data_IF_095660572003
#
_entry.id   IF_095660572003
#
_cell.length_a   1.000
_cell.length_b   1.000
_cell.length_c   1.000
_cell.angle_alpha   90.00
_cell.angle_beta   90.00
_cell.angle_gamma   90.00
#
_symmetry.space_group_name_H-M   'P 1'
#
loop_
_entity.id
_entity.type
_entity.pdbx_description
1 polymer ?
#
# COMPACT_ATOMS: atom_id res chain seq x y z
N UNK A 1 30.73 -11.34 21.50
CA UNK A 1 29.70 -11.32 20.41
C UNK A 1 28.37 -11.32 20.46
N UNK A 2 27.68 -11.16 21.66
CA UNK A 2 26.23 -10.23 22.24
C UNK A 2 26.36 -8.70 21.56
N UNK A 3 26.92 -8.11 21.77
CA UNK A 3 27.05 -6.39 21.08
C UNK A 3 26.70 -6.77 19.34
N UNK A 4 27.30 -7.56 18.83
CA UNK A 4 27.23 -7.65 17.29
C UNK A 4 26.16 -7.70 16.75
N UNK A 5 25.36 -8.88 17.26
CA UNK A 5 24.01 -9.24 17.16
C UNK A 5 23.26 -7.99 17.42
N UNK A 6 23.36 -7.58 18.69
CA UNK A 6 22.49 -6.71 18.90
C UNK A 6 22.29 -4.91 17.48
N UNK A 7 23.84 -4.98 17.35
CA UNK A 7 23.93 -3.99 16.26
C UNK A 7 23.93 -4.79 14.66
N UNK A 8 23.55 -4.99 14.18
CA UNK A 8 23.17 -5.91 13.26
C UNK A 8 21.35 -6.61 12.90
N UNK A 9 21.47 -7.08 14.16
CA UNK A 9 19.64 -7.41 13.65
C UNK A 9 19.16 -6.31 14.72
N UNK A 10 18.86 -5.33 15.05
CA UNK A 10 17.90 -4.62 15.63
C UNK A 10 17.63 -3.66 14.54
N UNK A 11 18.45 -3.08 13.82
CA UNK A 11 18.06 -2.32 12.56
C UNK A 11 17.64 -2.98 11.59
N UNK A 12 18.09 -4.88 11.23
CA UNK A 12 17.34 -4.90 10.33
C UNK A 12 15.73 -5.35 10.84
N UNK A 13 15.58 -6.14 11.93
CA UNK A 13 14.58 -6.46 12.63
C UNK A 13 13.19 -5.10 12.17
N UNK A 14 14.05 -3.85 12.56
CA UNK A 14 13.55 -2.38 12.52
C UNK A 14 12.66 -2.32 10.89
N UNK A 15 13.62 -2.56 9.84
CA UNK A 15 13.64 -2.13 8.78
C UNK A 15 12.66 -3.18 8.25
N UNK A 16 12.46 -4.43 8.93
CA UNK A 16 11.52 -5.38 8.75
C UNK A 16 10.14 -5.20 9.24
N UNK A 17 9.89 -4.91 10.07
CA UNK A 17 8.27 -4.30 10.61
C UNK A 17 8.16 -2.93 9.92
N UNK A 18 8.94 -2.05 9.85
CA UNK A 18 8.51 -0.69 8.86
C UNK A 18 7.88 -0.95 7.51
N UNK A 19 8.75 -2.20 6.80
CA UNK A 19 8.37 -2.86 5.47
C UNK A 19 7.08 -3.25 5.77
N UNK A 20 7.35 -4.56 6.77
CA UNK A 20 5.69 -4.46 6.80
C UNK A 20 4.58 -3.84 7.35
N UNK A 21 4.28 -2.72 7.82
CA UNK A 21 3.56 -1.56 8.52
C UNK A 21 3.40 -0.69 7.19
N UNK A 22 4.46 -0.55 6.50
CA UNK A 22 4.04 0.35 4.85
C UNK A 22 2.95 -0.53 4.08
N UNK A 23 3.33 -1.52 4.18
CA UNK A 23 3.11 -2.98 2.79
C UNK A 23 1.82 -3.18 3.61
N UNK A 24 1.45 -3.50 4.58
CA UNK A 24 -0.02 -3.54 5.61
C UNK A 24 -0.79 -2.03 5.50
N UNK A 25 -0.39 -1.06 5.72
CA UNK A 25 -0.78 0.23 5.44
C UNK A 25 -1.34 0.69 3.56
N UNK A 26 -0.61 0.22 2.87
CA UNK A 26 -0.44 0.08 1.35
C UNK A 26 -1.55 -0.73 1.05
N UNK A 27 -1.35 -1.79 1.81
CA UNK A 27 -2.64 -2.88 1.10
C UNK A 27 -3.91 -2.94 1.50
N UNK A 28 -4.03 -2.17 2.84
CA UNK A 28 -5.54 -1.92 3.74
C UNK A 28 -5.71 -0.46 3.47
N UNK A 29 -5.24 0.80 3.01
CA UNK A 29 -5.84 2.22 3.27
C UNK A 29 -5.80 2.77 1.29
N UNK A 30 -4.19 2.17 0.91
CA UNK A 30 -4.81 2.94 -0.33
C UNK A 30 -5.67 1.92 -1.31
N UNK A 31 -5.19 0.63 -1.34
CA UNK A 31 -6.56 -0.31 -1.85
C UNK A 31 -8.00 0.08 -1.46
N UNK A 32 -7.92 0.36 0.09
CA UNK A 32 -9.54 0.81 0.10
C UNK A 32 -10.20 1.90 -0.22
N UNK A 33 -9.36 3.03 -0.43
CA UNK A 33 -9.94 4.35 -1.01
C UNK A 33 -9.29 4.32 -2.53
N UNK A 34 -8.61 3.48 -3.45
CA UNK A 34 -8.17 3.43 -5.04
C UNK A 34 -9.44 2.48 -4.86
N UNK A 35 -10.17 1.49 -4.90
CA UNK A 35 -11.38 0.87 -4.85
C UNK A 35 -12.60 1.77 -5.01
N UNK A 36 -13.06 2.30 -4.12
CA UNK A 36 -14.37 3.12 -4.73
C UNK A 36 -14.11 3.74 -6.04
N UNK A 37 -12.97 4.49 -6.49
CA UNK A 37 -12.32 4.92 -7.59
C UNK A 37 -12.21 4.28 -8.73
N UNK A 38 -11.56 3.03 -9.04
CA UNK A 38 -11.25 1.99 -9.37
C UNK A 38 -12.89 1.54 -9.77
N UNK A 39 -13.66 1.55 -8.96
CA UNK A 39 -15.47 1.13 -9.26
C UNK A 39 -16.48 2.02 -10.00
N UNK A 40 -16.05 3.16 -9.91
CA UNK A 40 -16.48 4.51 -10.48
C UNK A 40 -15.88 4.17 -11.73
N UNK A 41 -14.79 4.16 -11.93
CA UNK A 41 -14.06 5.06 -13.61
C UNK A 41 -14.47 3.60 -14.34
N UNK A 42 -14.31 2.09 -13.94
CA UNK A 42 -15.05 1.14 -14.66
C UNK A 42 -16.78 0.87 -14.13
N UNK A 43 -17.31 1.72 -13.96
CA UNK A 43 -18.88 1.84 -14.19
C UNK A 43 -18.95 0.60 -13.36
N UNK A 44 -18.73 0.16 -12.48
CA UNK A 44 -19.24 -1.04 -11.18
C UNK A 44 -18.89 -2.51 -12.06
N UNK A 45 -17.78 -2.15 -12.81
CA UNK A 45 -17.53 -3.59 -13.53
C UNK A 45 -16.14 -4.17 -12.65
N UNK A 46 -15.02 -3.29 -12.31
CA UNK A 46 -14.55 -4.06 -11.99
C UNK A 46 -14.68 -4.20 -9.62
N UNK A 47 -13.95 -5.21 -9.29
CA UNK A 47 -13.54 -6.71 -10.36
C UNK A 47 -14.14 -7.73 -9.23
N UNK A 48 -15.05 -8.15 -10.53
CA UNK A 48 -15.62 -9.58 -9.84
C UNK A 48 -14.40 -10.71 -9.30
N UNK A 49 -14.71 -11.04 -8.23
CA UNK A 49 -13.72 -12.08 -6.84
C UNK A 49 -13.98 -13.29 -7.76
N UNK A 50 -12.48 -13.93 -7.78
CA UNK A 50 -12.05 -15.43 -7.36
C UNK A 50 -10.92 -15.41 -8.95
N UNK A 51 -9.89 -15.39 -9.07
CA UNK A 51 -8.72 -15.83 -9.09
C UNK A 51 -7.56 -15.60 -9.93
N UNK A 52 -7.86 -13.90 -10.27
CA UNK A 52 -6.55 -13.16 -11.08
C UNK A 52 -6.55 -12.24 -10.23
N UNK A 53 -6.12 -12.23 -8.85
CA UNK A 53 -5.72 -11.39 -7.63
C UNK A 53 -4.69 -10.02 -7.74
N UNK A 54 -3.54 -10.49 -8.12
CA UNK A 54 -2.56 -10.02 -8.04
C UNK A 54 -2.38 -8.81 -8.52
N UNK A 55 -2.50 -8.76 -10.01
CA UNK A 55 -2.29 -7.68 -11.00
C UNK A 55 -3.26 -6.33 -10.63
N UNK A 56 -4.69 -6.83 -10.16
CA UNK A 56 -6.01 -5.63 -10.01
C UNK A 56 -5.44 -4.89 -8.97
N UNK A 57 -5.22 -5.83 -7.95
CA UNK A 57 -5.13 -5.11 -6.33
C UNK A 57 -3.87 -3.95 -6.22
N UNK A 58 -2.71 -4.39 -7.17
CA UNK A 58 -1.69 -3.47 -7.07
C UNK A 58 -1.71 -2.22 -8.00
N UNK A 59 -2.75 -2.62 -8.91
CA UNK A 59 -3.19 -0.87 -9.80
C UNK A 59 -3.85 -0.55 -8.96
N UNK A 60 -5.42 -0.90 -7.77
CA UNK A 60 -6.33 -0.28 -7.35
C UNK A 60 -5.29 0.64 -6.37
N UNK A 61 -4.24 0.03 -5.43
CA UNK A 61 -3.44 0.54 -4.32
C UNK A 61 -2.63 1.60 -5.23
N UNK A 62 -2.19 1.43 -6.17
CA UNK A 62 -1.49 2.72 -6.49
C UNK A 62 -2.43 3.74 -7.12
N UNK A 63 -3.61 3.39 -7.77
CA UNK A 63 -4.58 4.43 -7.93
C UNK A 63 -4.62 5.51 -6.92
N UNK A 64 -5.25 4.56 -5.68
CA UNK A 64 -5.04 5.39 -4.31
C UNK A 64 -3.77 5.96 -3.57
N UNK A 65 -2.84 5.54 -4.35
CA UNK A 65 -1.87 6.45 -3.59
C UNK A 65 -1.49 7.30 -4.55
N UNK A 66 -1.71 7.43 -5.57
CA UNK A 66 -1.72 8.56 -6.91
C UNK A 66 -2.77 9.82 -6.12
N UNK A 67 -3.86 9.35 -5.58
CA UNK A 67 -4.96 10.63 -4.84
C UNK A 67 -4.38 10.86 -3.35
N UNK A 68 -3.51 10.10 -3.07
CA UNK A 68 -2.86 10.38 -1.55
C UNK A 68 -2.20 11.66 -2.00
N UNK A 69 -1.39 11.63 -2.66
CA UNK A 69 -0.30 12.02 -2.98
C UNK A 69 -0.77 13.20 -3.64
N UNK A 70 -1.71 13.46 -4.35
CA UNK A 70 -2.04 14.54 -4.94
C UNK A 70 -2.45 15.30 -4.15
N UNK A 71 -3.72 15.12 -3.04
CA UNK A 71 -4.37 15.33 -1.80
C UNK A 71 -3.52 15.94 -1.02
N UNK A 72 -1.59 15.18 -0.62
CA UNK A 72 -0.90 15.56 0.01
C UNK A 72 0.02 17.06 -0.69
N UNK A 73 -0.16 16.86 -2.16
CA UNK A 73 0.54 18.23 -2.98
C UNK A 73 -0.41 19.10 -2.98
N UNK A 74 -1.80 19.21 -3.12
CA UNK A 74 -2.34 20.53 -2.99
C UNK A 74 -2.90 20.76 -1.28
N UNK A 75 -2.76 20.12 -0.72
CA UNK A 75 -2.85 20.67 0.87
C UNK A 75 -1.94 21.13 1.37
N UNK A 76 -0.03 21.05 0.73
CA UNK A 76 0.92 21.60 1.60
C UNK A 76 1.04 22.65 0.42
N UNK A 77 1.03 22.42 -0.88
CA UNK A 77 1.34 23.99 -1.73
C UNK A 77 0.65 24.87 -1.56
#
# INVERSE_FOLDING_TARGET
MGELIFELVLPAIGRFIVFLLVELLFQTIFYFTGYPIVKMLTLGVYPKVMGESEGSDNVTSIIGLMVWVALIVVFIA
#
